data_IF_017642418235
#
_entry.id   IF_017642418235
#
_cell.length_a   1.000
_cell.length_b   1.000
_cell.length_c   1.000
_cell.angle_alpha   90.00
_cell.angle_beta   90.00
_cell.angle_gamma   90.00
#
_symmetry.space_group_name_H-M   'P 1'
#
loop_
_entity.id
_entity.type
_entity.pdbx_description
1 polymer ?
#
# COMPACT_ATOMS: atom_id res chain seq x y z
N UNK A 1 -5.26 -2.49 -22.09
CA UNK A 1 -5.24 -1.17 -22.03
C UNK A 1 -3.89 -0.82 -22.56
N UNK A 2 -3.62 0.38 -23.40
CA UNK A 2 -2.94 0.82 -24.00
C UNK A 2 -1.87 1.36 -22.75
N UNK A 3 -0.49 1.85 -22.93
CA UNK A 3 0.56 2.74 -22.11
C UNK A 3 -0.16 3.40 -21.66
N UNK A 4 -0.92 4.67 -23.05
CA UNK A 4 -1.26 5.92 -23.16
C UNK A 4 -2.56 5.79 -22.32
N UNK A 5 -3.55 5.21 -22.39
CA UNK A 5 -4.59 5.05 -21.62
C UNK A 5 -4.38 4.69 -20.19
N UNK A 6 -3.42 3.51 -19.99
CA UNK A 6 -3.46 3.22 -18.64
C UNK A 6 -2.59 5.00 -17.81
N UNK A 7 -1.92 6.00 -18.60
CA UNK A 7 -1.35 7.02 -17.95
C UNK A 7 -2.69 8.19 -18.03
N UNK A 8 -3.07 8.20 -18.59
CA UNK A 8 -4.63 8.94 -18.62
C UNK A 8 -5.79 8.31 -17.68
N UNK A 9 -5.80 7.19 -17.40
CA UNK A 9 -6.17 6.58 -16.47
C UNK A 9 -5.85 7.06 -14.84
N UNK A 10 -4.22 6.64 -14.68
CA UNK A 10 -3.79 7.18 -13.50
C UNK A 10 -3.90 8.77 -13.27
N UNK A 11 -3.96 9.46 -14.36
CA UNK A 11 -4.11 10.91 -13.69
C UNK A 11 -5.59 11.65 -13.57
N UNK A 12 -6.51 10.83 -14.08
CA UNK A 12 -7.50 10.81 -13.75
C UNK A 12 -8.06 10.68 -12.10
N UNK A 13 -7.20 9.53 -11.47
CA UNK A 13 -7.24 8.90 -10.25
C UNK A 13 -6.77 9.53 -9.32
N UNK A 14 -5.43 10.16 -9.58
CA UNK A 14 -4.62 11.43 -8.82
C UNK A 14 -5.41 12.62 -8.71
N UNK A 15 -6.19 13.77 -10.04
CA UNK A 15 -6.76 14.59 -9.51
C UNK A 15 -7.66 13.97 -8.91
N UNK A 16 -8.36 12.95 -8.50
CA UNK A 16 -9.83 12.34 -7.81
C UNK A 16 -9.20 13.03 -6.62
N UNK A 17 -8.47 12.51 -5.97
CA UNK A 17 -7.66 12.02 -5.28
C UNK A 17 -6.79 12.81 -3.95
N UNK A 18 -6.13 13.37 -5.46
CA UNK A 18 -5.03 14.37 -5.03
C UNK A 18 -4.63 16.42 -5.70
N UNK A 19 -4.71 17.08 -5.19
CA UNK A 19 -3.69 18.44 -5.70
C UNK A 19 -2.79 18.44 -6.84
N UNK A 20 -2.19 17.87 -6.34
CA UNK A 20 -0.62 18.07 -7.38
C UNK A 20 -0.41 16.56 -8.54
N UNK A 21 -0.36 16.37 -9.16
CA UNK A 21 0.12 15.43 -10.01
C UNK A 21 1.59 15.01 -9.73
N UNK A 22 1.86 13.87 -10.39
CA UNK A 22 2.54 12.96 -9.98
C UNK A 22 3.72 13.17 -10.93
N UNK A 23 5.07 13.21 -10.07
CA UNK A 23 6.46 13.02 -10.31
C UNK A 23 6.89 12.11 -11.67
N UNK A 24 7.84 12.32 -12.50
CA UNK A 24 7.64 11.42 -13.55
C UNK A 24 8.47 9.81 -13.10
N UNK A 25 9.11 9.83 -12.36
CA UNK A 25 9.54 8.82 -11.37
C UNK A 25 8.11 8.10 -10.82
N UNK A 26 7.17 8.60 -10.01
CA UNK A 26 6.10 7.81 -9.39
C UNK A 26 5.17 7.65 -10.58
N UNK A 27 4.93 8.30 -11.30
CA UNK A 27 4.18 8.00 -12.69
C UNK A 27 4.55 6.50 -13.16
N UNK A 28 6.03 6.65 -13.78
CA UNK A 28 6.66 4.99 -14.16
C UNK A 28 6.48 4.12 -13.13
N UNK A 29 6.94 4.63 -11.39
CA UNK A 29 6.42 3.43 -10.71
C UNK A 29 5.60 2.73 -11.03
N UNK A 30 4.47 3.74 -10.80
CA UNK A 30 2.95 2.95 -10.78
C UNK A 30 2.46 2.07 -11.66
N UNK A 31 3.15 2.64 -13.34
CA UNK A 31 3.12 2.07 -14.31
C UNK A 31 3.60 1.04 -14.14
N UNK A 32 4.34 0.60 -13.95
CA UNK A 32 5.70 -1.05 -13.52
C UNK A 32 4.95 -1.55 -12.71
N UNK A 33 3.65 -0.92 -11.25
CA UNK A 33 3.41 -1.86 -10.90
C UNK A 33 2.11 -2.18 -11.19
N UNK A 34 1.79 -1.66 -11.73
CA UNK A 34 0.13 -2.40 -12.74
C UNK A 34 0.80 -3.07 -13.57
N UNK A 35 1.79 -2.98 -14.20
CA UNK A 35 2.16 -4.45 -14.52
C UNK A 35 3.01 -5.60 -14.64
N UNK A 36 2.54 -5.20 -12.75
CA UNK A 36 3.13 -6.61 -12.22
C UNK A 36 4.82 -6.79 -11.84
N UNK A 37 5.43 -5.75 -12.31
CA UNK A 37 6.56 -5.74 -12.67
C UNK A 37 7.30 -5.65 -10.89
N UNK A 38 8.54 -6.12 -10.33
CA UNK A 38 9.28 -5.73 -8.99
C UNK A 38 9.94 -4.56 -9.35
N UNK A 39 9.58 -3.20 -8.64
CA UNK A 39 10.18 -2.16 -8.68
C UNK A 39 10.93 -1.27 -7.68
N UNK A 40 12.13 -1.06 -7.85
CA UNK A 40 13.08 -0.12 -6.65
C UNK A 40 13.29 1.11 -7.53
N UNK A 41 12.63 1.64 -5.95
CA UNK A 41 12.67 3.13 -6.84
C UNK A 41 13.91 4.41 -5.38
N UNK A 42 14.67 4.77 -6.82
CA UNK A 42 15.93 5.14 -5.72
C UNK A 42 15.46 6.65 -5.80
N UNK A 43 14.82 7.24 -4.55
CA UNK A 43 14.63 8.55 -4.39
C UNK A 43 15.07 9.24 -3.29
N UNK A 44 15.48 10.58 -2.72
CA UNK A 44 15.85 11.64 -1.45
C UNK A 44 14.26 11.62 -0.82
N UNK A 45 14.88 12.04 0.25
CA UNK A 45 13.30 12.29 1.69
C UNK A 45 12.24 13.46 0.53
N UNK A 46 11.60 13.94 0.92
CA UNK A 46 10.40 14.67 -0.02
C UNK A 46 10.45 14.13 -0.92
N UNK A 47 10.82 13.13 -1.48
CA UNK A 47 10.15 12.76 -2.51
C UNK A 47 8.62 12.32 -3.24
N UNK A 48 8.14 12.15 -1.99
CA UNK A 48 6.83 11.49 -1.65
C UNK A 48 6.91 9.71 -2.71
N UNK A 49 7.47 9.51 -1.50
CA UNK A 49 7.98 7.58 -1.98
C UNK A 49 5.98 7.14 -1.57
N UNK A 50 5.62 7.19 -0.75
CA UNK A 50 4.60 7.02 -0.19
C UNK A 50 3.23 7.20 -1.36
N UNK A 51 3.36 8.30 -2.00
CA UNK A 51 2.08 8.55 -2.80
C UNK A 51 1.89 7.40 -4.14
N UNK A 52 3.28 6.80 -4.34
CA UNK A 52 3.15 5.55 -5.37
C UNK A 52 2.07 4.30 -5.06
N UNK A 53 2.69 4.29 -3.84
CA UNK A 53 1.32 3.02 -3.22
C UNK A 53 -0.03 3.57 -2.71
N UNK A 54 -0.14 4.78 -2.55
CA UNK A 54 -1.32 5.40 -2.57
C UNK A 54 -1.83 5.25 -3.77
N UNK A 55 -1.60 5.80 -4.71
CA UNK A 55 -2.36 5.68 -5.98
C UNK A 55 -2.45 4.68 -6.66
N UNK A 56 -1.62 3.77 -6.86
CA UNK A 56 -1.31 2.01 -6.85
C UNK A 56 -2.80 1.44 -5.95
N UNK A 57 -2.83 1.91 -5.35
CA UNK A 57 -4.21 0.99 -3.91
C UNK A 57 -5.68 1.76 -4.67
N UNK A 58 -5.38 3.26 -4.97
CA UNK A 58 -7.04 3.88 -5.47
C UNK A 58 -7.07 3.14 -7.03
N UNK A 59 -6.04 2.46 -7.41
CA UNK A 59 -6.04 2.03 -9.21
C UNK A 59 -7.79 0.70 -9.00
N UNK A 60 -7.36 -0.10 -8.04
CA UNK A 60 -8.27 -1.04 -7.59
C UNK A 60 -9.89 -0.40 -7.31
N UNK A 61 -10.76 -1.16 -7.62
CA UNK A 61 -11.97 -0.96 -7.53
C UNK A 61 -12.48 -0.95 -6.32
N UNK A 62 -13.37 -0.10 -4.70
CA UNK A 62 -13.40 -0.36 -3.57
C UNK A 62 -14.01 -1.80 -3.01
N UNK A 63 -14.52 -2.00 -3.82
CA UNK A 63 -15.32 -3.26 -3.73
C UNK A 63 -14.53 -4.99 -4.15
N UNK A 64 -13.19 -4.33 -4.24
CA UNK A 64 -11.96 -5.48 -4.29
C UNK A 64 -11.08 -5.61 -2.78
N UNK A 65 -11.90 -4.05 -1.95
CA UNK A 65 -10.47 -4.31 -0.93
C UNK A 65 -8.90 -4.28 -0.84
N UNK A 66 -8.09 -4.11 -2.03
CA UNK A 66 -6.85 -4.10 -1.49
C UNK A 66 -6.04 -3.86 -0.43
N UNK A 67 -5.33 -4.48 -0.26
CA UNK A 67 -4.52 -4.75 1.02
C UNK A 67 -2.86 -4.31 0.58
N UNK A 68 -2.39 -3.09 0.80
CA UNK A 68 -0.91 -3.00 0.55
C UNK A 68 0.06 -3.38 1.93
N UNK A 69 0.73 -4.40 1.45
CA UNK A 69 1.63 -4.83 2.79
C UNK A 69 2.75 -3.91 3.13
N UNK A 70 2.88 -2.92 4.16
CA UNK A 70 4.58 -2.57 4.06
C UNK A 70 5.15 -3.15 5.15
N UNK A 71 6.43 -3.20 4.51
CA UNK A 71 7.22 -3.83 5.75
C UNK A 71 8.36 -2.76 6.25
N UNK A 72 8.27 -2.51 7.74
CA UNK A 72 8.87 -1.62 8.52
C UNK A 72 10.02 -2.31 8.88
N UNK A 73 11.06 -1.63 8.99
CA UNK A 73 12.81 -2.50 9.72
C UNK A 73 12.23 -2.24 11.37
N UNK A 74 11.60 -0.99 11.61
CA UNK A 74 11.15 -0.57 12.84
C UNK A 74 9.93 -0.04 13.57
N UNK A 75 9.44 -0.96 14.33
CA UNK A 75 7.83 -0.71 15.02
C UNK A 75 7.07 0.45 15.20
N UNK A 76 8.56 1.12 15.50
CA UNK A 76 8.26 3.00 15.81
C UNK A 76 7.41 3.90 14.43
N UNK A 77 8.32 3.36 13.38
CA UNK A 77 7.50 4.39 12.16
C UNK A 77 6.07 3.50 11.52
N UNK A 78 6.02 2.69 12.03
CA UNK A 78 4.45 3.01 12.00
C UNK A 78 3.44 3.45 12.02
N UNK A 79 3.56 3.83 13.41
CA UNK A 79 2.24 4.78 13.93
C UNK A 79 2.31 6.28 13.15
N UNK A 80 3.51 6.73 13.04
CA UNK A 80 3.74 8.08 12.21
C UNK A 80 2.70 7.87 10.63
N UNK A 81 3.37 6.44 10.48
CA UNK A 81 2.53 6.63 8.77
C UNK A 81 1.29 6.39 8.96
N UNK A 82 0.75 5.41 9.45
CA UNK A 82 -0.98 5.05 10.05
C UNK A 82 -1.49 6.54 10.38
N UNK A 83 -0.89 7.36 11.08
CA UNK A 83 -1.51 8.78 11.01
C UNK A 83 -1.38 9.69 10.00
N UNK A 84 -0.58 9.46 9.10
CA UNK A 84 -0.34 10.19 7.98
C UNK A 84 -1.76 10.09 6.79
N UNK A 85 -1.69 8.60 6.89
CA UNK A 85 -3.13 7.78 5.86
C UNK A 85 -4.24 8.35 6.51
N UNK A 86 -4.69 9.19 7.50
CA UNK A 86 -6.12 9.69 8.20
C UNK A 86 -6.18 10.84 6.77
N UNK A 87 -5.35 11.62 6.95
CA UNK A 87 -5.15 12.81 6.01
C UNK A 87 -5.69 12.16 4.72
N UNK A 88 -5.07 11.25 4.09
CA UNK A 88 -5.50 9.91 2.09
C UNK A 88 -6.68 9.55 2.70
N UNK A 89 -7.58 9.85 3.71
CA UNK A 89 -8.98 8.28 4.44
C UNK A 89 -8.71 6.77 3.98
N UNK A 90 -7.58 6.74 4.00
CA UNK A 90 -7.20 5.15 3.83
C UNK A 90 -7.35 4.73 5.09
N UNK A 91 -7.99 3.75 5.65
CA UNK A 91 -7.33 3.06 6.65
C UNK A 91 -6.31 2.18 6.81
N UNK A 92 -5.39 2.49 7.66
CA UNK A 92 -4.47 1.44 8.00
C UNK A 92 -3.79 1.03 9.79
N UNK A 93 -3.26 0.05 9.42
CA UNK A 93 -2.95 -0.28 10.73
C UNK A 93 -1.69 -0.53 10.76
N UNK A 94 -0.58 -0.45 12.02
CA UNK A 94 0.68 -1.30 12.51
C UNK A 94 0.08 -2.16 13.53
N UNK A 95 0.95 -3.20 12.58
CA UNK A 95 0.59 -4.76 13.56
C UNK A 95 2.12 -4.54 14.22
N UNK A 96 1.77 -4.79 15.44
CA UNK A 96 2.99 -4.75 16.55
C UNK A 96 2.75 -6.53 16.95
N UNK A 97 4.05 -7.16 17.59
CA UNK A 97 3.32 -8.37 18.42
C UNK A 97 2.77 -8.45 19.33
N UNK A 98 2.48 -7.44 20.12
CA UNK A 98 1.06 -6.86 21.32
C UNK A 98 0.47 -7.03 20.47
N UNK A 99 -0.20 -5.78 19.47
CA UNK A 99 -1.68 -6.14 18.94
C UNK A 99 -2.32 -7.06 17.76
N UNK A 100 -1.33 -8.52 17.39
CA UNK A 100 -1.41 -9.25 16.47
C UNK A 100 -2.52 -9.94 17.41
N UNK A 101 -3.86 -9.60 16.87
CA UNK A 101 -4.90 -10.50 17.47
C UNK A 101 -5.42 -11.55 16.54
N UNK A 102 -6.28 -12.57 16.79
CA UNK A 102 -6.92 -13.04 16.00
C UNK A 102 -7.78 -12.12 14.90
N UNK A 103 -8.68 -11.24 15.87
CA UNK A 103 -9.58 -10.37 14.85
C UNK A 103 -8.80 -9.42 14.55
N UNK A 104 -7.62 -9.00 14.49
CA UNK A 104 -6.93 -8.09 13.98
C UNK A 104 -6.65 -9.09 11.97
N UNK A 105 -6.02 -10.20 12.39
CA UNK A 105 -5.89 -11.07 11.47
C UNK A 105 -6.90 -10.93 10.56
N UNK A 106 -8.11 -11.35 11.02
CA UNK A 106 -9.34 -11.45 9.90
C UNK A 106 -9.99 -10.15 10.10
N UNK A 107 -9.40 -8.78 9.96
CA UNK A 107 -9.97 -7.53 9.67
C UNK A 107 -9.24 -7.64 8.70
N UNK A 108 -7.60 -7.84 8.75
CA UNK A 108 -6.58 -7.82 7.38
C UNK A 108 -7.16 -8.60 6.33
N UNK A 109 -7.56 -9.52 6.64
CA UNK A 109 -7.88 -10.65 5.30
C UNK A 109 -8.83 -10.20 5.29
N UNK A 110 -10.00 -9.73 5.61
CA UNK A 110 -11.67 -8.91 4.94
C UNK A 110 -10.93 -7.85 4.24
N UNK A 111 -10.08 -6.84 3.95
CA UNK A 111 -9.70 -5.72 3.27
C UNK A 111 -9.78 -4.91 3.86
N UNK A 112 -10.62 -4.62 5.28
CA UNK A 112 -10.90 -3.64 6.10
C UNK A 112 -9.67 -2.28 6.17
N UNK A 113 -8.32 -3.19 5.98
CA UNK A 113 -7.29 -1.65 6.21
C UNK A 113 -6.38 -2.24 4.49
N UNK A 114 -6.23 -0.58 4.22
CA UNK A 114 -6.07 -0.36 2.85
C UNK A 114 -4.71 -0.88 2.97
N UNK A 115 -3.64 -0.37 4.23
CA UNK A 115 -2.22 0.00 4.08
C UNK A 115 -2.29 -1.20 5.40
N UNK A 116 -1.39 -2.11 5.82
CA UNK A 116 -0.70 -2.51 6.62
C UNK A 116 0.23 -2.68 6.93
N UNK A 117 1.22 -1.62 8.04
CA UNK A 117 2.85 -1.68 8.54
C UNK A 117 2.89 -3.11 9.12
N UNK A 118 3.78 -3.55 8.84
CA UNK A 118 4.21 -4.92 9.97
C UNK A 118 5.94 -4.36 10.15
N UNK A 119 6.51 -5.77 11.12
CA UNK A 119 8.28 -5.86 10.87
C UNK A 119 8.23 -7.62 10.50
N UNK A 120 9.45 -7.43 9.66
CA UNK A 120 9.46 -8.73 8.73
C UNK A 120 9.84 -9.68 9.41
N UNK A 121 10.02 -9.61 11.02
CA UNK A 121 10.04 -10.54 12.04
C UNK A 121 8.46 -11.14 12.42
N UNK A 122 7.17 -10.47 12.29
CA UNK A 122 6.28 -10.37 12.31
C UNK A 122 5.44 -11.46 11.48
N UNK A 123 5.87 -11.15 10.19
CA UNK A 123 5.62 -11.48 9.06
C UNK A 123 5.80 -12.99 8.87
N UNK A 124 7.06 -13.58 9.37
CA UNK A 124 7.59 -14.64 8.73
C UNK A 124 7.26 -15.62 10.12
N UNK A 125 6.35 -14.84 11.29
CA UNK A 125 6.23 -15.95 12.39
C UNK A 125 4.96 -16.55 12.73
N UNK A 126 4.28 -15.02 11.85
CA UNK A 126 2.88 -15.12 12.06
C UNK A 126 1.61 -16.45 11.17
N UNK A 127 0.99 -16.78 11.70
CA UNK A 127 -0.24 -17.04 10.84
C UNK A 127 -1.18 -16.36 9.56
N UNK A 128 -0.65 -15.16 9.35
CA UNK A 128 -1.27 -14.44 8.27
C UNK A 128 0.01 -14.87 7.30
N UNK A 129 0.94 -15.01 7.70
CA UNK A 129 1.82 -14.90 6.53
C UNK A 129 1.21 -16.30 5.43
N UNK A 130 1.27 -17.71 6.45
CA UNK A 130 0.55 -18.45 5.16
C UNK A 130 -0.54 -18.19 5.09
N UNK A 131 -1.64 -17.58 5.52
CA UNK A 131 -2.80 -17.19 5.05
C UNK A 131 -2.63 -16.39 3.44
N UNK A 132 -2.24 -15.28 3.79
CA UNK A 132 -1.68 -14.60 2.48
C UNK A 132 -1.32 -14.94 1.50
N UNK A 133 -0.42 -15.91 1.72
CA UNK A 133 0.65 -16.92 0.41
C UNK A 133 -0.50 -17.99 -0.25
N UNK A 134 -1.84 -18.64 0.48
CA UNK A 134 -2.53 -19.19 0.61
C UNK A 134 -3.41 -18.70 -0.65
N UNK A 135 -4.05 -17.52 -0.74
CA UNK A 135 -4.86 -16.98 -1.39
C UNK A 135 -4.22 -16.71 -2.95
N UNK A 136 -2.88 -16.97 -3.05
CA UNK A 136 -2.00 -16.50 -4.47
C UNK A 136 -1.46 -17.69 -4.85
N UNK A 137 -1.74 -18.75 -4.55
CA UNK A 137 -1.45 -20.12 -4.85
C UNK A 137 -2.32 -21.07 -5.52
#
# INVERSE_FOLDING_TARGET
>A
MSRDELFVHINNVVSEHYDEPLKPLQMQSVINLVHRKNTFVLSGTGSGKTRIAEVYWHLFPAYRKPVILVLNPLDTLGDNQVSEKKVSKINAVNLTKMNMTPEIEKKVLRGDYGFVYLVSYILCTSSLYRQLLTIYA
#
